data_IF_278461918562
#
_entry.id   IF_278461918562
#
_cell.length_a   1.000
_cell.length_b   1.000
_cell.length_c   1.000
_cell.angle_alpha   90.00
_cell.angle_beta   90.00
_cell.angle_gamma   90.00
#
_symmetry.space_group_name_H-M   'P 1'
#
loop_
_entity.id
_entity.type
_entity.pdbx_description
1 polymer ?
#
# COMPACT_ATOMS: atom_id res chain seq x y z
N UNK A 1 16.47 37.55 -3.53
CA UNK A 1 16.67 37.00 -2.62
C UNK A 1 15.90 35.38 -1.74
N UNK A 2 16.19 34.30 -1.51
CA UNK A 2 15.41 33.24 -1.31
C UNK A 2 15.17 33.14 0.07
N UNK A 3 14.32 33.07 0.94
CA UNK A 3 14.08 33.03 2.33
C UNK A 3 14.42 31.83 3.02
N UNK A 4 14.21 30.60 1.64
CA UNK A 4 13.94 29.35 2.43
C UNK A 4 15.66 28.77 2.71
N UNK A 5 15.98 28.53 4.10
CA UNK A 5 16.98 27.89 4.52
C UNK A 5 16.45 26.70 5.23
N UNK A 6 16.74 25.30 4.62
CA UNK A 6 16.13 24.17 5.02
C UNK A 6 16.85 23.91 6.58
N UNK A 7 15.87 23.49 7.33
CA UNK A 7 16.34 23.15 8.47
C UNK A 7 17.21 22.12 8.87
N UNK A 8 18.32 22.39 9.70
CA UNK A 8 19.91 22.17 9.24
C UNK A 8 19.80 20.54 10.31
N UNK A 9 18.67 20.06 10.99
CA UNK A 9 18.46 18.89 11.38
C UNK A 9 17.22 18.18 11.07
N UNK A 10 16.72 17.84 10.11
CA UNK A 10 15.71 16.83 9.12
C UNK A 10 16.38 15.58 9.31
N UNK A 11 16.85 14.77 10.63
CA UNK A 11 17.43 13.60 10.37
C UNK A 11 16.10 12.31 9.52
N UNK A 12 16.90 12.28 8.25
CA UNK A 12 16.42 11.58 7.16
C UNK A 12 15.87 10.54 7.62
N UNK A 13 14.33 10.68 7.97
CA UNK A 13 13.31 9.60 8.66
C UNK A 13 13.31 8.47 7.75
N UNK A 14 14.40 7.32 8.21
CA UNK A 14 14.36 5.92 7.39
C UNK A 14 13.53 5.23 8.11
N UNK A 15 12.79 5.04 7.12
CA UNK A 15 11.62 3.95 7.33
C UNK A 15 12.25 2.83 6.34
N UNK A 16 12.77 2.11 7.18
CA UNK A 16 13.10 1.12 6.91
C UNK A 16 11.91 -0.27 6.39
N UNK A 17 11.55 -0.16 5.31
CA UNK A 17 10.85 -1.42 4.49
C UNK A 17 11.46 -2.58 3.82
N UNK A 18 12.47 -3.86 4.44
CA UNK A 18 12.93 -4.47 3.31
C UNK A 18 12.61 -6.08 3.78
N UNK A 19 12.14 -6.12 5.46
CA UNK A 19 11.77 -7.40 5.69
C UNK A 19 10.22 -7.74 4.64
N UNK A 20 9.77 -7.17 4.79
CA UNK A 20 7.83 -7.39 4.08
C UNK A 20 8.20 -7.53 2.71
N UNK A 21 8.95 -6.78 1.98
CA UNK A 21 8.92 -7.42 0.78
C UNK A 21 9.83 -8.51 0.65
N UNK A 22 10.69 -9.10 0.75
CA UNK A 22 11.14 -10.28 0.75
C UNK A 22 10.14 -11.18 1.42
N UNK A 23 9.77 -11.33 2.95
CA UNK A 23 8.63 -12.12 3.08
C UNK A 23 7.40 -12.03 1.94
N UNK A 24 7.17 -11.19 1.09
CA UNK A 24 5.71 -11.55 -0.15
C UNK A 24 6.23 -11.94 -1.04
N UNK A 25 7.63 -12.04 -1.62
CA UNK A 25 8.55 -13.02 -2.41
C UNK A 25 8.26 -14.37 -1.83
N UNK A 26 8.79 -14.20 -0.71
CA UNK A 26 8.28 -16.18 -0.54
C UNK A 26 7.00 -16.55 -0.42
N UNK A 27 6.05 -15.91 -0.16
CA UNK A 27 4.43 -16.21 -0.10
C UNK A 27 4.16 -16.40 -1.48
N UNK A 28 4.67 -15.81 -2.49
CA UNK A 28 4.44 -15.55 -3.55
C UNK A 28 4.59 -16.97 -4.15
N UNK A 29 5.91 -17.27 -4.18
CA UNK A 29 6.84 -18.55 -4.62
C UNK A 29 5.80 -19.75 -3.82
N UNK A 30 6.11 -19.64 -2.59
CA UNK A 30 4.92 -20.65 -2.04
C UNK A 30 3.38 -21.24 -2.38
N UNK A 31 2.39 -20.13 -2.39
CA UNK A 31 1.52 -20.05 -3.04
C UNK A 31 1.20 -20.55 -4.37
N UNK A 32 2.30 -20.10 -5.27
CA UNK A 32 2.71 -20.90 -6.65
C UNK A 32 3.29 -22.32 -6.56
N UNK A 33 3.42 -23.08 -5.43
CA UNK A 33 4.57 -24.35 -5.85
C UNK A 33 3.39 -24.63 -5.35
N UNK A 34 2.75 -24.75 -3.58
CA UNK A 34 1.48 -25.08 -3.68
C UNK A 34 0.37 -25.47 -4.24
N UNK A 35 -0.23 -24.35 -5.35
CA UNK A 35 -0.90 -24.49 -6.15
C UNK A 35 -0.80 -25.43 -7.62
N UNK A 36 0.45 -25.56 -7.91
CA UNK A 36 1.16 -26.54 -8.80
C UNK A 36 1.27 -27.61 -8.86
N UNK A 37 1.51 -28.14 -7.22
CA UNK A 37 1.57 -29.37 -6.50
C UNK A 37 -0.01 -29.90 -6.70
N UNK A 38 -0.96 -29.17 -6.24
CA UNK A 38 -2.35 -29.77 -6.01
C UNK A 38 -2.79 -29.95 -7.70
N UNK A 39 -2.89 -29.22 -8.47
CA UNK A 39 -2.83 -29.51 -9.56
C UNK A 39 -2.79 -30.96 -10.46
N UNK A 40 -1.14 -30.62 -9.84
CA UNK A 40 -0.42 -31.99 -10.34
C UNK A 40 -0.84 -32.96 -9.81
N UNK A 41 -1.25 -32.87 -8.49
CA UNK A 41 -1.67 -34.39 -7.91
C UNK A 41 -3.29 -34.60 -8.40
N UNK A 42 -4.00 -34.37 -8.81
CA UNK A 42 -5.21 -34.67 -9.86
C UNK A 42 -6.45 -35.32 -9.07
N UNK A 43 -6.21 -35.25 -7.81
CA UNK A 43 -7.29 -35.61 -6.92
C UNK A 43 -7.70 -34.72 -6.29
N UNK A 44 -9.10 -34.52 -7.20
CA UNK A 44 -10.38 -33.90 -6.90
C UNK A 44 -10.34 -32.56 -5.96
N UNK A 45 -10.32 -31.59 -6.58
CA UNK A 45 -10.94 -30.07 -6.45
C UNK A 45 -11.79 -29.54 -7.14
N UNK A 46 -13.49 -30.33 -7.14
CA UNK A 46 -13.92 -29.28 -7.95
C UNK A 46 -14.49 -27.83 -7.67
N UNK A 47 -13.90 -27.66 -6.34
CA UNK A 47 -13.41 -25.78 -6.02
C UNK A 47 -12.47 -25.51 -6.54
N UNK A 48 -11.25 -26.05 -7.48
CA UNK A 48 -10.31 -25.26 -8.19
C UNK A 48 -11.15 -25.66 -9.57
N UNK A 49 -11.88 -25.90 -10.02
CA UNK A 49 -12.38 -25.76 -11.30
C UNK A 49 -13.51 -24.77 -11.33
N UNK A 50 -14.02 -24.50 -9.94
CA UNK A 50 -15.22 -23.76 -9.66
C UNK A 50 -14.48 -22.13 -9.96
N UNK A 51 -13.33 -22.26 -8.83
CA UNK A 51 -12.94 -20.84 -9.03
C UNK A 51 -12.51 -20.81 -10.17
N UNK A 52 -11.31 -21.80 -11.30
CA UNK A 52 -10.91 -21.59 -11.78
C UNK A 52 -11.74 -20.90 -13.24
N UNK A 53 -13.43 -20.99 -13.15
CA UNK A 53 -13.91 -20.42 -14.27
C UNK A 53 -14.64 -19.02 -14.40
N UNK A 54 -14.36 -19.00 -12.81
CA UNK A 54 -14.65 -17.46 -12.40
C UNK A 54 -13.01 -16.76 -12.14
N UNK A 55 -12.22 -17.08 -11.61
CA UNK A 55 -11.10 -16.61 -11.05
C UNK A 55 -10.38 -15.21 -12.45
N UNK A 56 -10.79 -15.48 -13.24
CA UNK A 56 -10.43 -14.15 -14.56
C UNK A 56 -11.62 -12.90 -13.94
N UNK A 57 -12.58 -13.24 -13.75
CA UNK A 57 -13.13 -12.04 -14.00
C UNK A 57 -13.26 -11.72 -12.50
N UNK A 58 -12.97 -12.52 -11.53
CA UNK A 58 -12.86 -11.82 -9.76
C UNK A 58 -11.52 -10.99 -10.06
N UNK A 59 -10.45 -11.80 -10.48
CA UNK A 59 -9.16 -11.22 -10.75
C UNK A 59 -9.27 -9.87 -10.77
N UNK A 60 -9.67 -9.47 -12.33
CA UNK A 60 -10.23 -8.23 -12.96
C UNK A 60 -10.58 -6.95 -12.12
N UNK A 61 -11.67 -7.89 -11.77
CA UNK A 61 -12.11 -7.26 -10.38
C UNK A 61 -11.82 -6.56 -9.03
N UNK A 62 -10.56 -7.36 -8.77
CA UNK A 62 -10.10 -7.61 -7.86
C UNK A 62 -8.94 -6.11 -8.20
N UNK A 63 -8.77 -6.42 -9.01
CA UNK A 63 -7.33 -5.40 -9.71
C UNK A 63 -8.29 -3.75 -9.95
N UNK A 64 -9.13 -3.75 -10.20
CA UNK A 64 -10.47 -2.56 -10.41
C UNK A 64 -10.64 -1.88 -8.66
N UNK A 65 -11.45 -2.93 -7.79
CA UNK A 65 -11.05 -2.30 -6.35
C UNK A 65 -10.10 -2.12 -5.66
N UNK A 66 -8.66 -2.79 -6.14
CA UNK A 66 -7.34 -2.08 -5.50
C UNK A 66 -6.65 -0.61 -6.40
N UNK A 67 -7.32 -0.68 -7.80
CA UNK A 67 -6.75 0.48 -8.30
C UNK A 67 -7.51 1.76 -7.91
N UNK A 68 -8.94 1.90 -7.52
CA UNK A 68 -9.83 2.97 -7.46
C UNK A 68 -9.13 3.16 -5.73
N UNK A 69 -8.95 2.19 -4.94
CA UNK A 69 -8.35 1.99 -3.22
C UNK A 69 -7.14 2.87 -3.52
N UNK A 70 -6.52 2.68 -4.34
CA UNK A 70 -5.00 3.16 -4.12
C UNK A 70 -4.90 4.63 -5.10
N UNK A 71 -6.05 4.93 -5.69
CA UNK A 71 -6.15 6.18 -6.41
C UNK A 71 -6.94 7.08 -5.61
N UNK A 72 -7.77 7.09 -4.52
CA UNK A 72 -8.76 7.65 -3.53
C UNK A 72 -7.65 7.83 -2.43
N UNK A 73 -6.72 6.76 -2.08
CA UNK A 73 -6.02 7.15 -0.89
C UNK A 73 -4.48 8.18 -1.52
N UNK A 74 -4.14 7.92 -2.74
CA UNK A 74 -3.05 8.70 -3.32
C UNK A 74 -4.23 10.42 -3.47
N UNK A 75 -5.11 10.57 -3.69
CA UNK A 75 -5.39 11.57 -3.68
C UNK A 75 -6.27 12.57 -2.84
N UNK A 76 -6.37 11.55 -1.64
CA UNK A 76 -6.23 12.47 -0.28
C UNK A 76 -5.08 12.56 0.21
N UNK A 77 -4.27 11.93 -0.04
CA UNK A 77 -2.41 12.49 -0.11
C UNK A 77 -2.57 13.64 -0.26
N UNK A 78 -2.28 13.69 -1.59
CA UNK A 78 -2.01 14.98 -2.43
C UNK A 78 -2.98 15.73 -1.81
N UNK A 79 -4.15 15.97 -1.74
CA UNK A 79 -5.08 16.69 -1.19
C UNK A 79 -4.68 17.61 0.06
N UNK A 80 -4.06 16.64 1.11
CA UNK A 80 -3.50 16.65 2.28
C UNK A 80 -2.44 18.10 2.31
N UNK A 81 -1.38 17.11 1.19
CA UNK A 81 -0.18 18.06 1.27
C UNK A 81 0.03 19.00 0.16
N UNK A 82 -1.26 19.23 -0.59
CA UNK A 82 -1.38 20.47 -0.85
C UNK A 82 -2.10 21.73 0.15
N UNK A 83 -2.96 21.27 0.88
CA UNK A 83 -3.42 21.88 2.30
C UNK A 83 -2.60 22.61 3.24
N UNK A 84 -2.19 21.47 3.49
CA UNK A 84 -1.03 21.29 4.50
C UNK A 84 0.31 21.18 4.64
N UNK A 85 1.11 21.92 3.53
CA UNK A 85 2.37 21.64 3.60
C UNK A 85 3.61 21.06 4.31
N UNK A 86 3.37 22.15 5.59
CA UNK A 86 4.07 22.07 7.00
C UNK A 86 3.03 22.20 7.90
N UNK A 87 3.63 21.14 9.38
CA UNK A 87 2.61 21.56 10.14
C UNK A 87 3.06 22.52 11.24
N UNK A 88 2.04 23.68 11.34
CA UNK A 88 2.73 24.74 12.08
C UNK A 88 1.39 24.66 13.38
N UNK A 89 0.48 24.31 13.19
CA UNK A 89 -0.19 24.22 14.58
C UNK A 89 -0.90 23.17 15.29
N UNK A 90 -1.48 22.89 16.06
CA UNK A 90 -2.50 21.59 16.54
C UNK A 90 -3.55 21.06 15.38
N UNK A 91 -4.18 22.26 14.77
CA UNK A 91 -5.12 22.27 14.04
C UNK A 91 -4.59 21.12 12.95
N UNK A 92 -3.76 21.56 12.31
CA UNK A 92 -3.08 21.28 10.83
C UNK A 92 -2.96 19.68 11.20
N UNK A 93 -2.49 19.17 12.60
CA UNK A 93 -2.78 17.92 13.20
C UNK A 93 -3.49 16.76 13.14
N UNK A 94 -5.02 17.93 13.79
CA UNK A 94 -6.34 17.58 13.42
C UNK A 94 -6.88 16.88 12.04
N UNK A 95 -6.25 18.02 11.43
CA UNK A 95 -6.30 16.96 10.00
C UNK A 95 -5.81 15.99 9.51
N UNK A 96 -4.45 15.70 9.67
CA UNK A 96 -4.23 14.77 9.86
C UNK A 96 -4.35 13.28 9.94
N UNK A 97 -4.85 13.45 11.14
CA UNK A 97 -4.80 12.17 12.13
C UNK A 97 -6.01 11.26 11.24
N UNK A 98 -7.21 11.91 10.64
CA UNK A 98 -8.22 11.44 9.50
C UNK A 98 -7.29 10.46 8.56
N UNK A 99 -6.66 11.77 8.11
CA UNK A 99 -5.64 10.67 6.87
C UNK A 99 -5.28 9.91 7.16
N UNK A 100 -4.19 9.73 8.12
CA UNK A 100 -3.53 8.75 8.53
C UNK A 100 -4.39 7.55 9.10
N UNK A 101 -5.64 7.81 9.41
CA UNK A 101 -6.52 6.86 10.32
C UNK A 101 -7.00 5.59 8.94
N UNK A 102 -7.50 6.74 7.69
CA UNK A 102 -8.16 6.17 6.59
C UNK A 102 -6.95 5.59 5.91
N UNK A 103 -5.60 5.92 5.59
CA UNK A 103 -4.87 5.40 4.95
C UNK A 103 -4.26 3.76 5.66
N UNK A 104 -4.65 3.85 7.36
CA UNK A 104 -4.43 2.68 7.62
C UNK A 104 -4.87 1.35 7.72
N UNK A 105 -6.22 1.99 7.44
CA UNK A 105 -7.32 0.81 7.14
C UNK A 105 -7.42 0.38 5.80
N UNK A 106 -6.98 1.43 4.28
CA UNK A 106 -6.58 1.01 3.22
C UNK A 106 -5.49 0.18 3.55
N UNK A 107 -4.57 0.05 3.60
CA UNK A 107 -3.43 -0.80 3.69
C UNK A 107 -3.71 -1.83 4.39
N UNK A 108 -4.65 -2.47 5.12
CA UNK A 108 -5.57 -3.68 5.61
C UNK A 108 -5.93 -3.95 4.59
N UNK A 109 -6.50 -3.46 4.13
CA UNK A 109 -7.54 -3.76 2.65
C UNK A 109 -6.53 -4.13 1.63
N UNK A 110 -5.67 -3.25 1.35
CA UNK A 110 -4.58 -3.08 -0.16
C UNK A 110 -4.41 -4.98 0.35
N UNK A 111 -3.42 -4.95 1.40
CA UNK A 111 -2.94 -6.17 1.60
C UNK A 111 -3.74 -7.89 1.17
N UNK A 112 -4.83 -7.60 1.82
CA UNK A 112 -5.76 -8.41 1.55
C UNK A 112 -6.40 -8.60 0.66
N UNK A 113 -6.03 -7.86 -0.34
CA UNK A 113 -6.77 -7.44 -1.91
C UNK A 113 -5.36 -8.11 -2.88
N UNK A 114 -3.84 -7.78 -2.27
CA UNK A 114 -2.90 -8.21 -3.15
C UNK A 114 -2.52 -9.62 -3.23
N UNK A 115 -2.86 -10.32 -2.07
CA UNK A 115 -3.25 -11.82 -1.10
C UNK A 115 -3.89 -12.31 -2.38
N UNK A 116 -4.93 -11.77 -2.43
CA UNK A 116 -6.60 -12.84 -3.24
C UNK A 116 -5.91 -12.17 -5.04
N UNK A 117 -5.04 -11.15 -5.36
CA UNK A 117 -5.01 -10.91 -6.42
C UNK A 117 -4.03 -11.71 -6.68
N UNK A 118 -3.34 -12.04 -5.96
CA UNK A 118 -1.83 -13.30 -6.43
C UNK A 118 -2.67 -14.55 -6.88
N UNK A 119 -3.10 -15.18 -5.56
CA UNK A 119 -3.82 -16.32 -5.90
C UNK A 119 -4.48 -16.55 -7.26
N UNK A 120 -5.27 -15.32 -7.63
CA UNK A 120 -6.18 -15.72 -8.51
C UNK A 120 -5.02 -15.15 -9.59
N UNK A 121 -4.01 -14.74 -10.21
CA UNK A 121 -3.22 -14.48 -10.99
C UNK A 121 -2.67 -15.99 -11.14
N UNK A 122 -1.87 -16.80 -10.08
CA UNK A 122 -1.73 -17.59 -10.19
C UNK A 122 -2.73 -18.81 -11.18
N UNK A 123 -3.71 -18.70 -10.67
CA UNK A 123 -5.08 -19.68 -11.08
C UNK A 123 -5.49 -19.29 -12.64
N UNK A 124 -5.21 -18.19 -12.91
CA UNK A 124 -5.19 -17.87 -14.35
C UNK A 124 -4.17 -18.22 -15.16
N UNK A 125 -3.59 -17.67 -14.32
CA UNK A 125 -2.11 -17.63 -15.78
C UNK A 125 -1.70 -19.37 -15.47
N UNK A 126 -2.08 -19.71 -15.20
CA UNK A 126 -2.14 -21.75 -15.22
C UNK A 126 -3.64 -22.35 -16.10
N UNK A 127 -4.03 -21.82 -16.73
CA UNK A 127 -5.30 -21.55 -17.31
C UNK A 127 -4.59 -22.08 -18.73
N UNK A 128 -5.22 -22.87 -19.61
CA UNK A 128 -4.36 -22.88 -20.78
C UNK A 128 -4.84 -21.70 -21.90
N UNK A 129 -5.86 -20.72 -21.32
CA UNK A 129 -5.73 -19.26 -21.76
C UNK A 129 -5.29 -18.00 -22.11
N UNK A 130 -4.57 -18.29 -22.94
CA UNK A 130 -3.28 -16.95 -23.75
C UNK A 130 -4.05 -15.72 -23.32
N UNK A 131 -5.10 -15.30 -23.60
CA UNK A 131 -5.55 -13.97 -24.12
C UNK A 131 -5.59 -13.73 -22.38
N UNK A 132 -6.07 -14.39 -21.64
CA UNK A 132 -6.61 -13.78 -19.87
C UNK A 132 -5.76 -13.53 -19.63
N UNK A 133 -4.19 -14.64 -19.61
CA UNK A 133 -3.04 -14.62 -19.00
C UNK A 133 -2.65 -13.39 -19.41
N UNK A 134 -2.38 -12.86 -21.01
CA UNK A 134 -1.45 -11.58 -21.36
C UNK A 134 -2.51 -10.38 -20.34
N UNK A 135 -3.71 -10.15 -20.26
CA UNK A 135 -4.28 -9.41 -19.89
C UNK A 135 -4.29 -8.89 -18.38
N UNK A 136 -3.85 -10.44 -17.54
CA UNK A 136 -3.53 -10.08 -16.42
C UNK A 136 -2.09 -9.69 -15.43
N UNK A 137 -1.22 -10.26 -16.59
CA UNK A 137 0.22 -9.54 -16.69
C UNK A 137 0.21 -7.78 -17.03
N UNK A 138 -0.55 -8.03 -18.01
CA UNK A 138 -0.60 -5.74 -17.50
C UNK A 138 -1.36 -6.00 -16.68
N UNK A 139 -2.12 -6.19 -16.39
CA UNK A 139 -3.17 -5.55 -15.25
C UNK A 139 -1.80 -5.70 -14.00
N UNK A 140 -1.60 -6.21 -13.59
CA UNK A 140 -0.14 -6.28 -12.59
C UNK A 140 0.81 -5.39 -13.25
N UNK A 141 1.37 -5.24 -13.93
CA UNK A 141 2.13 -3.83 -14.38
C UNK A 141 1.58 -2.70 -13.63
N UNK A 142 0.73 -2.40 -14.27
CA UNK A 142 -0.60 -1.29 -13.72
C UNK A 142 -0.39 -1.31 -12.46
N UNK A 143 -0.75 -2.61 -11.68
CA UNK A 143 -0.40 -1.90 -10.03
C UNK A 143 0.74 -2.16 -9.72
N UNK A 144 1.49 -2.13 -10.52
CA UNK A 144 2.89 -2.14 -9.84
C UNK A 144 3.97 -0.74 -9.39
N UNK A 145 3.36 -0.06 -11.13
CA UNK A 145 3.27 1.32 -11.35
C UNK A 145 2.69 2.07 -10.23
N UNK A 146 1.73 1.97 -10.29
CA UNK A 146 1.00 2.45 -8.98
C UNK A 146 0.83 2.30 -7.57
N UNK A 147 1.60 1.29 -7.59
CA UNK A 147 2.13 0.93 -6.19
C UNK A 147 3.44 1.74 -5.48
N UNK A 148 4.21 2.11 -6.87
CA UNK A 148 5.59 2.85 -7.00
C UNK A 148 5.32 4.19 -6.17
N UNK A 149 4.53 4.58 -7.49
CA UNK A 149 3.94 5.96 -7.01
C UNK A 149 3.37 6.50 -6.00
N UNK A 150 2.43 5.44 -5.04
CA UNK A 150 1.74 5.82 -4.49
C UNK A 150 2.77 5.37 -3.09
N UNK A 151 4.02 4.72 -3.01
CA UNK A 151 4.72 4.93 -1.94
C UNK A 151 5.52 6.02 -1.89
N UNK A 152 5.73 7.14 -3.21
CA UNK A 152 6.56 8.07 -3.20
C UNK A 152 6.08 8.87 -2.26
N UNK A 153 4.82 9.01 -2.11
CA UNK A 153 3.44 10.23 -1.57
C UNK A 153 3.65 9.41 -0.45
N UNK A 154 3.50 8.55 0.39
CA UNK A 154 3.67 8.32 1.56
C UNK A 154 4.77 8.56 2.16
N UNK A 155 5.99 8.85 1.03
CA UNK A 155 7.11 9.34 1.74
C UNK A 155 7.75 10.65 2.01
N UNK A 156 6.61 11.50 0.95
CA UNK A 156 6.69 12.95 0.96
C UNK A 156 5.86 13.23 2.27
N UNK A 157 4.60 12.19 2.82
CA UNK A 157 3.72 12.36 3.88
C UNK A 157 4.46 12.53 5.49
N UNK A 158 5.11 11.40 5.38
CA UNK A 158 6.31 11.02 6.60
C UNK A 158 7.24 12.36 6.74
N UNK A 159 7.72 12.69 5.78
CA UNK A 159 8.52 13.82 5.16
C UNK A 159 7.94 15.35 5.79
N UNK A 160 6.56 15.26 5.95
CA UNK A 160 6.49 16.73 6.02
C UNK A 160 6.93 17.43 7.25
N UNK A 161 7.46 18.85 6.92
CA UNK A 161 7.78 19.55 7.89
C UNK A 161 6.88 19.84 9.17
N UNK A 162 7.88 20.22 10.57
CA UNK A 162 7.31 20.30 11.61
C UNK A 162 7.58 21.69 11.81
N UNK A 163 6.79 22.86 11.66
CA UNK A 163 7.57 24.13 12.31
C UNK A 163 7.06 24.20 13.41
N UNK A 164 8.06 24.60 14.37
CA UNK A 164 7.34 25.09 15.84
C UNK A 164 8.54 25.67 16.33
N UNK A 165 8.17 26.91 16.99
CA UNK A 165 8.95 27.89 17.42
C UNK A 165 9.93 27.39 18.28
N UNK A 166 9.63 26.34 19.21
CA UNK A 166 9.99 25.23 19.88
C UNK A 166 10.64 24.22 19.22
N UNK A 167 12.09 23.52 19.06
CA UNK A 167 12.13 22.13 18.70
C UNK A 167 11.56 21.14 19.50
N UNK A 168 11.15 21.55 20.97
CA UNK A 168 10.67 20.59 22.20
C UNK A 168 9.28 20.02 22.53
N UNK A 169 8.72 21.21 21.40
CA UNK A 169 6.92 21.25 21.25
C UNK A 169 6.11 19.99 21.48
N UNK A 170 4.90 20.16 22.21
CA UNK A 170 4.54 18.78 22.44
C UNK A 170 3.51 18.32 21.26
N UNK A 171 3.79 19.05 19.91
CA UNK A 171 3.30 19.09 18.69
C UNK A 171 4.18 18.26 18.05
N UNK A 172 5.43 18.31 18.12
CA UNK A 172 6.59 17.49 17.29
C UNK A 172 6.56 16.14 17.45
N UNK A 173 6.70 16.11 19.28
CA UNK A 173 6.18 14.98 19.57
C UNK A 173 4.57 13.73 19.40
N UNK A 174 3.55 14.69 19.45
CA UNK A 174 2.78 14.14 19.13
C UNK A 174 2.57 13.42 17.75
N UNK A 175 3.17 14.62 16.65
CA UNK A 175 3.57 14.31 15.03
C UNK A 175 4.47 13.03 14.77
N UNK A 176 5.50 13.35 15.83
CA UNK A 176 5.88 11.70 15.68
C UNK A 176 5.45 10.67 16.21
N UNK A 177 5.59 10.68 17.65
CA UNK A 177 4.45 9.36 17.73
C UNK A 177 3.36 8.82 16.87
N UNK A 178 2.32 9.55 16.02
CA UNK A 178 1.34 9.24 14.77
C UNK A 178 2.07 9.13 13.84
N UNK A 179 3.22 9.27 13.38
CA UNK A 179 3.58 8.78 12.19
C UNK A 179 4.54 7.36 12.17
N UNK A 180 5.15 7.15 13.60
CA UNK A 180 5.71 6.10 14.05
C UNK A 180 4.50 5.34 14.36
N UNK A 181 3.46 4.90 14.79
CA UNK A 181 2.48 4.47 15.07
C UNK A 181 2.03 3.92 13.78
N UNK A 182 1.83 4.87 12.22
CA UNK A 182 1.29 4.56 11.53
C UNK A 182 2.31 3.59 10.09
N UNK A 183 3.40 3.55 10.74
CA UNK A 183 4.67 2.83 10.35
C UNK A 183 4.54 1.40 10.74
N UNK A 184 4.70 1.15 12.34
CA UNK A 184 4.98 0.45 13.28
C UNK A 184 3.81 -0.09 13.59
N UNK A 185 2.20 0.31 13.66
CA UNK A 185 1.28 -0.51 13.66
C UNK A 185 0.44 -0.50 12.72
N UNK A 186 -0.16 -1.78 12.53
CA UNK A 186 -1.68 -2.56 11.24
C UNK A 186 -2.92 -1.29 12.02
N UNK A 187 -3.30 -1.32 12.85
CA UNK A 187 -4.11 -0.18 13.39
C UNK A 187 -3.78 1.37 14.32
N UNK A 188 -5.02 1.74 13.88
CA UNK A 188 -4.99 3.48 14.58
C UNK A 188 -5.06 3.00 15.94
N UNK A 189 -4.20 3.99 16.78
CA UNK A 189 -4.46 3.75 17.98
C UNK A 189 -4.66 5.25 19.19
N UNK A 190 -5.19 6.18 18.18
CA UNK A 190 -5.38 7.43 18.01
C UNK A 190 -6.92 7.98 17.91
#
# INVERSE_FOLDING_TARGET
>A
MDPYRPPKNLSQRVFQTPLISVLLVFLVIALFLGFWILKANQRSLALVDVLADKAFIVCLLSYLAYTLLAITNASNIRRFLKSTPAITNPDDLARLKPVIRTNMYSALLTMVLLILITVLTIVVLLGEQLLESILVMLCSIVVTVLLYGYGQLEQRLKQIPIVSDNSESELAKETERLLTCWVEKLLPDF
#
